data_IF_056001335319
#
_entry.id   IF_056001335319
#
_cell.length_a   1.000
_cell.length_b   1.000
_cell.length_c   1.000
_cell.angle_alpha   90.00
_cell.angle_beta   90.00
_cell.angle_gamma   90.00
#
_symmetry.space_group_name_H-M   'P 1'
#
loop_
_entity.id
_entity.type
_entity.pdbx_description
1 polymer ?
#
# COMPACT_ATOMS: atom_id res chain seq x y z
N UNK A 1 -8.15 -7.42 4.82
CA UNK A 1 -7.16 -7.83 5.45
C UNK A 1 -8.41 -8.55 6.44
N UNK A 2 -7.85 -9.27 7.25
CA UNK A 2 -8.17 -9.82 8.04
C UNK A 2 -7.49 -9.10 9.41
N UNK A 3 -8.83 -8.76 9.93
CA UNK A 3 -8.67 -8.13 11.56
C UNK A 3 -7.75 -8.36 12.16
N UNK A 4 -7.38 -9.81 12.81
CA UNK A 4 -6.43 -10.11 13.42
C UNK A 4 -4.69 -10.26 12.94
N UNK A 5 -4.54 -9.58 11.15
CA UNK A 5 -3.55 -9.50 11.39
C UNK A 5 -2.15 -8.53 11.46
N UNK A 6 -0.91 -9.06 11.48
CA UNK A 6 -0.33 -7.75 12.02
C UNK A 6 1.04 -7.60 10.76
N UNK A 7 0.79 -8.47 9.86
CA UNK A 7 1.64 -7.89 8.86
C UNK A 7 0.92 -8.22 7.63
N UNK A 8 0.98 -6.48 6.75
CA UNK A 8 0.17 -6.66 5.80
C UNK A 8 1.67 -6.69 4.70
N UNK A 9 1.28 -7.48 3.52
CA UNK A 9 1.94 -7.59 1.85
C UNK A 9 1.13 -6.43 1.33
N UNK A 10 2.31 -6.04 0.30
CA UNK A 10 1.87 -5.03 -1.04
C UNK A 10 2.44 -6.16 -2.04
N UNK A 11 2.17 -6.56 -2.50
CA UNK A 11 3.30 -7.06 -4.22
C UNK A 11 3.68 -5.61 -5.11
N UNK A 12 5.03 -5.43 -5.24
CA UNK A 12 5.32 -4.52 -6.21
C UNK A 12 5.85 -5.30 -7.42
N UNK A 13 5.61 -4.03 -8.43
CA UNK A 13 6.08 -4.93 -9.88
C UNK A 13 5.34 -5.99 -10.21
N UNK A 14 3.90 -5.89 -10.29
CA UNK A 14 3.05 -6.59 -10.52
C UNK A 14 2.46 -6.27 -12.02
N UNK A 15 2.11 -7.49 -12.74
CA UNK A 15 1.35 -7.33 -13.94
C UNK A 15 0.33 -6.74 -14.14
N UNK A 16 -0.75 -7.32 -13.03
CA UNK A 16 -1.90 -7.44 -13.19
C UNK A 16 -2.44 -7.49 -11.88
N UNK A 17 -3.51 -7.19 -11.48
CA UNK A 17 -4.64 -7.85 -9.84
C UNK A 17 -4.30 -9.75 -10.11
N UNK A 18 -4.31 -10.13 -10.91
CA UNK A 18 -4.40 -11.16 -11.10
C UNK A 18 -2.92 -12.39 -10.63
N UNK A 19 -1.93 -11.63 -11.57
CA UNK A 19 -0.95 -11.58 -10.55
C UNK A 19 -0.15 -11.69 -9.46
N UNK A 20 -0.80 -10.54 -8.76
CA UNK A 20 -0.76 -9.83 -7.42
C UNK A 20 -0.92 -11.07 -6.50
N UNK A 21 -2.58 -11.40 -6.71
CA UNK A 21 -3.23 -12.33 -5.88
C UNK A 21 -2.11 -13.90 -6.32
N UNK A 22 -1.92 -14.29 -6.89
CA UNK A 22 -0.87 -15.30 -6.81
C UNK A 22 0.23 -15.17 -5.83
N UNK A 23 0.97 -14.24 -5.69
CA UNK A 23 1.99 -13.63 -5.19
C UNK A 23 1.31 -13.94 -3.92
N UNK A 24 0.13 -13.15 -3.55
CA UNK A 24 -0.07 -13.07 -2.54
C UNK A 24 -0.60 -14.33 -1.55
N UNK A 25 -1.10 -15.52 -2.55
CA UNK A 25 -1.80 -16.62 -1.73
C UNK A 25 -0.53 -17.60 -1.85
N UNK A 26 0.53 -17.42 -2.76
CA UNK A 26 1.80 -18.49 -2.01
C UNK A 26 2.29 -17.62 -0.86
N UNK A 27 2.80 -16.59 -0.90
CA UNK A 27 3.25 -16.60 0.19
C UNK A 27 2.57 -16.16 1.51
N UNK A 28 1.18 -16.01 1.39
CA UNK A 28 0.15 -16.24 2.23
C UNK A 28 0.26 -17.90 2.70
N UNK A 29 0.40 -18.58 1.79
CA UNK A 29 0.29 -20.35 2.08
C UNK A 29 1.43 -20.77 3.00
N UNK A 30 2.59 -19.94 2.82
CA UNK A 30 4.07 -20.39 3.20
C UNK A 30 3.78 -19.97 4.46
N UNK A 31 3.19 -19.05 4.62
CA UNK A 31 3.64 -17.88 6.35
C UNK A 31 2.70 -18.57 6.91
N UNK A 32 1.36 -18.88 6.78
CA UNK A 32 0.64 -19.77 7.33
C UNK A 32 1.21 -20.98 7.92
N UNK A 33 1.83 -21.68 7.19
CA UNK A 33 2.30 -23.00 7.06
C UNK A 33 3.75 -23.27 8.05
N UNK A 34 4.12 -22.46 8.06
CA UNK A 34 5.93 -22.00 8.67
C UNK A 34 5.72 -20.99 10.21
N UNK A 35 5.26 -20.25 9.95
CA UNK A 35 4.96 -18.96 11.00
C UNK A 35 3.87 -18.76 11.83
N UNK A 36 2.68 -19.77 11.24
CA UNK A 36 1.08 -19.74 11.98
C UNK A 36 1.02 -18.47 11.79
N UNK A 37 1.25 -17.28 11.01
CA UNK A 37 0.38 -15.76 10.77
C UNK A 37 0.10 -15.53 9.66
N UNK A 38 -1.57 -15.13 10.02
CA UNK A 38 -1.96 -14.88 8.51
C UNK A 38 -1.15 -13.48 8.17
N UNK A 39 -1.53 -13.42 6.86
CA UNK A 39 -0.92 -12.47 6.32
C UNK A 39 -2.47 -11.12 5.43
N UNK A 40 -2.13 -9.83 5.53
CA UNK A 40 -3.29 -8.86 5.39
C UNK A 40 -2.62 -8.76 4.04
N UNK A 41 -3.68 -8.94 2.85
CA UNK A 41 -3.45 -8.41 1.58
C UNK A 41 -3.73 -6.40 1.63
N UNK A 42 -2.47 -6.10 1.43
CA UNK A 42 -2.72 -4.15 1.39
C UNK A 42 -3.14 -3.94 -0.21
N UNK A 43 -2.65 -4.67 -1.06
CA UNK A 43 -3.21 -4.55 -2.42
C UNK A 43 -1.41 -4.61 -3.27
N UNK A 44 -1.41 -3.93 -4.43
CA UNK A 44 -0.24 -4.24 -5.37
C UNK A 44 -0.05 -2.86 -5.53
N UNK A 45 1.48 -2.53 -6.33
CA UNK A 45 1.86 -1.58 -7.15
C UNK A 45 2.61 -2.06 -8.46
N UNK A 46 1.31 -1.97 -9.58
CA UNK A 46 1.92 -2.64 -11.07
C UNK A 46 2.67 -1.82 -11.28
N UNK A 47 3.57 -2.59 -12.19
CA UNK A 47 4.55 -2.10 -13.02
C UNK A 47 4.67 -0.71 -14.01
N UNK A 48 4.96 -0.15 -14.05
CA UNK A 48 4.66 1.80 -14.45
C UNK A 48 6.12 2.50 -14.76
N UNK A 49 6.33 2.79 -15.73
CA UNK A 49 7.51 3.86 -16.33
C UNK A 49 7.48 5.26 -15.81
N UNK A 50 6.87 5.37 -14.89
CA UNK A 50 6.58 7.20 -14.12
C UNK A 50 7.78 6.69 -13.02
N UNK A 51 7.34 5.54 -12.24
CA UNK A 51 8.33 4.85 -10.71
C UNK A 51 9.74 5.24 -11.51
N UNK A 52 10.35 4.83 -12.08
CA UNK A 52 11.59 5.32 -12.54
C UNK A 52 12.27 6.08 -13.51
N UNK A 53 10.85 7.20 -13.62
CA UNK A 53 11.03 8.55 -14.49
C UNK A 53 10.98 9.52 -13.23
N UNK A 54 10.44 9.31 -12.35
CA UNK A 54 10.24 9.77 -10.88
C UNK A 54 11.92 9.68 -10.28
N UNK A 55 12.14 8.31 -10.02
CA UNK A 55 13.11 7.93 -9.94
C UNK A 55 14.34 9.02 -10.08
N UNK A 56 14.34 9.15 -11.50
CA UNK A 56 16.03 9.89 -12.15
C UNK A 56 15.55 11.51 -11.77
N UNK A 57 14.28 12.10 -11.95
CA UNK A 57 14.22 13.45 -11.25
C UNK A 57 14.42 13.40 -9.58
N UNK A 58 14.59 12.65 -9.11
CA UNK A 58 14.65 12.51 -7.48
C UNK A 58 12.96 13.10 -6.76
N UNK A 59 12.28 13.07 -7.58
CA UNK A 59 11.17 13.64 -7.12
C UNK A 59 10.41 12.56 -6.44
N UNK A 60 9.25 12.76 -5.35
CA UNK A 60 7.81 11.88 -5.18
C UNK A 60 7.13 11.53 -5.96
N UNK A 61 7.01 9.81 -6.95
CA UNK A 61 6.03 9.72 -7.66
C UNK A 61 4.54 10.29 -7.45
N UNK A 62 4.18 10.70 -6.39
CA UNK A 62 3.01 10.93 -5.98
C UNK A 62 2.82 12.61 -6.52
N UNK A 63 3.48 13.47 -6.32
CA UNK A 63 4.11 14.69 -6.62
C UNK A 63 4.04 14.96 -8.48
N UNK A 64 5.44 14.04 -8.37
CA UNK A 64 5.41 14.06 -10.21
C UNK A 64 4.33 13.16 -11.02
N UNK A 65 3.94 12.61 -10.95
CA UNK A 65 2.71 11.68 -11.53
C UNK A 65 1.75 11.60 -10.82
N UNK A 66 0.99 12.13 -10.16
CA UNK A 66 -0.10 11.88 -9.47
C UNK A 66 -1.29 10.95 -9.89
N UNK A 67 -1.42 10.93 -11.57
CA UNK A 67 -2.61 10.16 -12.34
C UNK A 67 -2.36 8.86 -12.43
N UNK A 68 -0.48 8.76 -12.67
CA UNK A 68 -0.02 7.16 -12.77
C UNK A 68 -1.12 6.31 -12.38
N UNK A 69 -1.05 4.66 -13.10
CA UNK A 69 -1.51 3.91 -12.62
C UNK A 69 -0.61 3.42 -11.45
N UNK A 70 0.58 3.64 -11.27
CA UNK A 70 0.81 3.13 -9.93
C UNK A 70 0.57 3.99 -8.71
N UNK A 71 0.57 5.57 -8.77
CA UNK A 71 0.09 6.19 -7.89
C UNK A 71 -1.36 6.21 -7.60
N UNK A 72 -2.40 5.81 -8.50
CA UNK A 72 -3.84 5.06 -8.67
C UNK A 72 -3.51 3.57 -7.35
N UNK A 73 -2.54 3.04 -7.75
CA UNK A 73 -2.13 1.82 -6.45
C UNK A 73 -1.77 2.16 -5.62
N UNK A 74 -1.21 3.25 -4.77
CA UNK A 74 -0.58 3.75 -3.77
C UNK A 74 -1.81 4.58 -3.06
N UNK A 75 -2.42 5.24 -3.55
CA UNK A 75 -3.40 5.68 -3.20
C UNK A 75 -4.68 4.31 -2.60
N UNK A 76 -4.76 3.55 -3.58
CA UNK A 76 -5.74 2.74 -2.81
C UNK A 76 -4.92 1.60 -1.67
N UNK A 77 -3.92 1.39 -1.54
CA UNK A 77 -3.09 0.88 -0.71
C UNK A 77 -3.07 1.78 1.10
N UNK A 78 -3.12 3.04 0.40
CA UNK A 78 -3.15 3.99 1.96
C UNK A 78 -4.78 3.76 2.13
N UNK A 79 -5.59 3.65 1.13
CA UNK A 79 -7.47 3.34 1.98
C UNK A 79 -7.08 2.49 2.55
N UNK A 80 -6.67 1.14 2.15
CA UNK A 80 -6.93 -0.03 2.85
C UNK A 80 -6.49 -0.29 4.14
N UNK A 81 -5.21 0.86 4.01
CA UNK A 81 -4.86 0.93 5.40
C UNK A 81 -5.33 1.75 6.30
N UNK A 82 -6.25 3.50 5.99
CA UNK A 82 -6.74 3.82 6.42
C UNK A 82 -7.93 2.59 7.30
N UNK A 83 -8.41 2.07 6.91
CA UNK A 83 -9.90 1.40 7.16
C UNK A 83 -9.78 -0.21 7.81
N UNK A 84 -8.27 -0.31 7.66
CA UNK A 84 -7.96 -1.50 8.80
C UNK A 84 -8.48 -1.30 10.37
N UNK A 85 -8.55 -2.62 11.00
CA UNK A 85 -8.53 -1.64 12.34
C UNK A 85 -7.36 -1.33 13.50
N UNK A 86 -6.13 -2.02 12.76
CA UNK A 86 -4.62 -2.03 13.48
C UNK A 86 -4.63 -0.39 13.53
N UNK A 87 -5.53 0.05 12.21
CA UNK A 87 -4.67 1.59 12.14
C UNK A 87 -5.71 1.96 13.03
N UNK A 88 -7.39 1.78 13.17
CA UNK A 88 -8.26 2.16 14.11
C UNK A 88 -7.97 2.83 15.24
N UNK A 89 -6.86 1.24 15.94
CA UNK A 89 -6.92 1.75 17.43
C UNK A 89 -5.87 2.33 17.61
N UNK A 90 -4.59 3.09 16.81
CA UNK A 90 -3.79 3.71 16.75
C UNK A 90 -4.51 5.13 16.63
N UNK A 91 -5.75 5.51 16.03
CA UNK A 91 -6.67 6.84 16.03
C UNK A 91 -6.37 7.94 17.36
N UNK A 92 -5.73 7.43 18.22
CA UNK A 92 -5.95 7.76 19.80
C UNK A 92 -4.57 8.93 19.55
N UNK A 93 -3.46 8.50 18.33
CA UNK A 93 -2.26 8.88 18.71
C UNK A 93 -2.56 10.25 17.32
N UNK A 94 -2.39 11.55 18.07
CA UNK A 94 -3.10 12.65 17.70
C UNK A 94 -1.71 12.99 16.48
N UNK A 95 -0.74 12.44 16.58
CA UNK A 95 0.22 12.63 15.73
C UNK A 95 0.19 12.18 14.79
N UNK A 96 -0.12 10.63 14.67
CA UNK A 96 -0.77 9.96 13.53
C UNK A 96 -1.55 10.55 12.36
N UNK A 97 -2.99 11.10 13.16
CA UNK A 97 -3.45 11.81 12.54
C UNK A 97 -3.54 13.11 12.17
N UNK A 98 -2.14 13.90 12.70
CA UNK A 98 -2.06 14.69 11.73
C UNK A 98 -1.32 14.59 10.81
N UNK A 99 -0.23 13.48 10.33
CA UNK A 99 0.61 12.59 9.70
C UNK A 99 -0.66 12.63 8.54
N UNK A 100 -1.57 11.86 8.81
CA UNK A 100 -2.38 11.91 7.42
C UNK A 100 -3.21 12.56 7.17
N UNK A 101 -3.21 13.52 7.39
CA UNK A 101 -3.99 14.56 7.29
C UNK A 101 -2.97 15.54 6.20
N UNK A 102 -1.84 15.65 6.79
CA UNK A 102 -1.10 16.55 5.60
C UNK A 102 -0.85 15.38 4.63
N UNK A 103 -0.94 14.04 4.85
CA UNK A 103 -0.55 13.30 3.63
C UNK A 103 -1.59 13.45 2.59
N UNK A 104 -2.59 13.60 3.19
CA UNK A 104 -4.07 13.55 1.97
C UNK A 104 -4.36 15.03 1.56
N UNK A 105 -4.27 15.84 2.55
CA UNK A 105 -3.69 17.41 1.51
C UNK A 105 -2.61 17.30 0.47
N UNK A 106 -1.39 16.71 0.86
CA UNK A 106 -0.07 16.73 -0.15
C UNK A 106 -0.99 16.04 -1.21
N UNK A 107 -1.59 15.16 -1.25
CA UNK A 107 -1.96 13.87 -2.45
C UNK A 107 -3.06 14.97 -2.97
N UNK A 108 -4.20 15.62 -2.47
CA UNK A 108 -4.84 16.37 -3.13
C UNK A 108 -4.68 17.24 -3.66
N UNK A 109 -3.65 18.39 -3.02
CA UNK A 109 -2.61 19.48 -3.79
C UNK A 109 -2.27 19.26 -5.50
N UNK A 110 -1.95 18.21 -5.37
CA UNK A 110 -0.79 18.22 -6.98
C UNK A 110 -1.64 17.87 -8.02
#
# INVERSE_FOLDING_TARGET
MEPNSKIGLIANMAQNMYHSKNVFNRINTATKKYLKYPLGDLGFIVTDHHIEAACQVRKPLMIEYPYCEASKCVRAIADTILNTQVFVNDKKDSSFGDLMGALKRTMAGV
#
